data_IF_766285581818
#
_entry.id   IF_766285581818
#
_cell.length_a   1.000
_cell.length_b   1.000
_cell.length_c   1.000
_cell.angle_alpha   90.00
_cell.angle_beta   90.00
_cell.angle_gamma   90.00
#
_symmetry.space_group_name_H-M   'P 1'
#
loop_
_entity.id
_entity.type
_entity.pdbx_description
1 polymer ?
#
# COMPACT_ATOMS: atom_id res chain seq x y z
N UNK A 1 40.87 -22.10 24.74
CA UNK A 1 40.79 -22.52 23.69
C UNK A 1 40.28 -23.84 22.89
N UNK A 2 40.50 -24.86 23.49
CA UNK A 2 39.41 -25.84 22.80
C UNK A 2 38.04 -25.44 22.87
N UNK A 3 37.63 -24.79 24.17
CA UNK A 3 35.96 -24.72 24.34
C UNK A 3 35.23 -22.67 23.74
N UNK A 4 36.43 -22.30 23.22
CA UNK A 4 36.02 -20.70 22.69
C UNK A 4 36.24 -21.33 21.33
N UNK A 5 36.95 -22.18 20.54
CA UNK A 5 36.88 -22.73 19.26
C UNK A 5 35.77 -23.28 19.00
N UNK A 6 34.71 -24.22 20.13
CA UNK A 6 33.49 -25.13 20.16
C UNK A 6 32.73 -24.09 20.20
N UNK A 7 32.78 -22.65 21.03
CA UNK A 7 31.74 -21.64 20.70
C UNK A 7 31.72 -20.84 19.63
N UNK A 8 32.37 -20.67 19.09
CA UNK A 8 32.99 -20.02 17.81
C UNK A 8 32.22 -20.82 16.52
N UNK A 9 32.46 -22.10 16.75
CA UNK A 9 31.58 -22.64 15.46
C UNK A 9 29.95 -23.41 16.33
N UNK A 10 29.57 -23.56 17.11
CA UNK A 10 28.26 -23.36 17.43
C UNK A 10 27.28 -21.79 17.01
N UNK A 11 28.21 -20.52 17.44
CA UNK A 11 27.89 -19.28 17.02
C UNK A 11 27.57 -19.52 15.49
N UNK A 12 28.79 -19.98 14.50
CA UNK A 12 28.68 -19.90 13.13
C UNK A 12 27.31 -20.64 13.42
N UNK A 13 27.12 -22.03 13.10
CA UNK A 13 26.64 -23.02 12.61
C UNK A 13 24.76 -22.47 13.15
N UNK A 14 24.78 -21.47 14.27
CA UNK A 14 23.96 -20.66 14.58
C UNK A 14 23.07 -19.53 13.69
N UNK A 15 24.33 -18.92 13.07
CA UNK A 15 24.09 -17.61 12.56
C UNK A 15 23.81 -18.57 11.27
N UNK A 16 24.50 -19.54 10.68
CA UNK A 16 24.03 -20.38 9.31
C UNK A 16 22.37 -20.81 9.23
N UNK A 17 21.94 -21.62 10.39
CA UNK A 17 20.18 -21.84 10.47
C UNK A 17 19.58 -20.79 10.62
N UNK A 18 19.98 -20.00 11.39
CA UNK A 18 19.22 -18.08 11.05
C UNK A 18 18.59 -17.76 9.82
N UNK A 19 20.27 -17.73 9.31
CA UNK A 19 20.26 -17.20 7.35
C UNK A 19 19.25 -18.37 6.50
N UNK A 20 19.21 -19.76 6.46
CA UNK A 20 18.20 -20.39 6.22
C UNK A 20 17.17 -20.18 6.22
N UNK A 21 16.96 -20.23 7.46
CA UNK A 21 15.35 -19.91 7.98
C UNK A 21 14.74 -18.25 7.27
N UNK A 22 15.68 -17.29 7.53
CA UNK A 22 15.48 -16.09 6.93
C UNK A 22 15.02 -16.31 5.53
N UNK A 23 16.02 -17.57 4.96
CA UNK A 23 15.79 -17.68 3.38
C UNK A 23 14.57 -17.94 3.11
N UNK A 24 14.25 -18.98 3.93
CA UNK A 24 12.94 -19.80 3.31
C UNK A 24 11.79 -18.86 3.86
N UNK A 25 11.88 -18.38 5.07
CA UNK A 25 10.36 -17.03 4.69
C UNK A 25 10.52 -16.08 4.03
N UNK A 26 11.64 -15.52 3.16
CA UNK A 26 11.32 -14.68 2.13
C UNK A 26 11.09 -15.26 0.96
N UNK A 27 11.57 -16.25 -0.08
CA UNK A 27 10.84 -17.53 -0.51
C UNK A 27 9.24 -17.62 -0.40
N UNK A 28 8.82 -18.03 1.43
CA UNK A 28 7.88 -18.08 1.42
C UNK A 28 6.74 -16.71 1.17
N UNK A 29 7.17 -15.60 1.70
CA UNK A 29 6.71 -14.47 1.48
C UNK A 29 6.60 -13.96 -0.12
N UNK A 30 7.58 -14.01 -0.64
CA UNK A 30 7.74 -14.18 -2.26
C UNK A 30 6.61 -14.96 -3.24
N UNK A 31 6.58 -15.76 -2.48
CA UNK A 31 5.16 -16.36 -3.02
C UNK A 31 3.56 -16.12 -2.41
N UNK A 32 3.68 -15.74 -1.07
CA UNK A 32 2.19 -15.26 -0.64
C UNK A 32 1.56 -14.09 -1.56
N UNK A 33 2.47 -13.29 -2.19
CA UNK A 33 1.63 -12.00 -2.58
C UNK A 33 1.28 -12.62 -4.02
N UNK A 34 0.08 -11.81 -4.68
CA UNK A 34 -0.38 -12.08 -5.73
C UNK A 34 0.65 -12.01 -6.73
N UNK A 35 1.26 -10.83 -6.43
CA UNK A 35 2.18 -10.51 -8.05
C UNK A 35 3.35 -10.84 -7.94
N UNK A 36 4.02 -11.57 -6.81
CA UNK A 36 4.86 -12.19 -6.48
C UNK A 36 6.28 -11.34 -6.99
N UNK A 37 7.56 -11.26 -6.29
CA UNK A 37 8.77 -10.55 -6.77
C UNK A 37 9.98 -11.47 -6.90
N UNK A 38 10.91 -11.70 -7.80
CA UNK A 38 12.10 -12.20 -7.91
C UNK A 38 13.42 -12.44 -6.59
N UNK A 39 13.17 -13.05 -5.76
CA UNK A 39 14.29 -13.36 -4.96
C UNK A 39 15.56 -14.46 -5.67
N UNK A 40 16.56 -14.25 -4.82
CA UNK A 40 17.54 -15.48 -5.57
C UNK A 40 17.50 -16.66 -4.04
N UNK A 41 16.83 -17.77 -5.33
CA UNK A 41 16.17 -18.88 -4.78
C UNK A 41 17.56 -19.79 -4.52
N UNK A 42 17.92 -19.97 -3.15
CA UNK A 42 19.29 -21.38 -2.94
C UNK A 42 18.50 -22.40 -3.30
N UNK A 43 17.71 -22.95 -3.41
CA UNK A 43 16.87 -23.72 -4.15
C UNK A 43 16.19 -24.11 -5.56
N UNK A 44 16.67 -24.84 -6.58
CA UNK A 44 16.38 -24.74 -7.63
C UNK A 44 15.00 -25.54 -7.80
N UNK A 45 13.94 -25.08 -7.52
CA UNK A 45 12.76 -25.48 -8.13
C UNK A 45 12.37 -24.76 -9.17
N UNK A 46 12.59 -25.46 -10.71
CA UNK A 46 12.02 -24.39 -11.84
C UNK A 46 10.89 -25.33 -11.77
N UNK A 47 9.28 -25.07 -11.64
CA UNK A 47 7.97 -24.99 -11.87
C UNK A 47 7.90 -23.89 -12.53
N UNK A 48 7.62 -23.93 -13.53
CA UNK A 48 7.71 -22.91 -14.78
C UNK A 48 6.11 -22.25 -14.78
N UNK A 49 6.42 -20.98 -14.02
CA UNK A 49 5.24 -20.27 -14.16
C UNK A 49 4.30 -19.55 -15.11
N UNK A 50 4.74 -20.59 -16.49
CA UNK A 50 3.79 -20.01 -17.86
C UNK A 50 3.00 -21.39 -18.30
N UNK A 51 3.06 -22.63 -17.26
CA UNK A 51 2.31 -23.73 -17.57
C UNK A 51 0.80 -23.73 -16.51
N UNK A 52 0.78 -22.75 -16.07
CA UNK A 52 -0.38 -23.05 -14.68
C UNK A 52 -1.53 -21.82 -14.74
N UNK A 53 -1.63 -21.27 -15.86
CA UNK A 53 -3.03 -20.70 -16.19
C UNK A 53 -3.84 -21.30 -16.35
N UNK A 54 -3.74 -22.66 -16.83
CA UNK A 54 -4.70 -23.17 -18.23
C UNK A 54 -5.41 -24.01 -17.19
N UNK A 55 -5.80 -24.39 -16.38
CA UNK A 55 -6.65 -25.35 -15.73
C UNK A 55 -7.44 -23.99 -14.47
N UNK A 56 -8.72 -23.90 -14.57
CA UNK A 56 -9.79 -24.26 -13.53
C UNK A 56 -10.06 -22.32 -13.20
N UNK A 57 -8.94 -21.06 -13.03
CA UNK A 57 -9.31 -19.62 -12.61
C UNK A 57 -9.30 -19.18 -13.88
N UNK A 58 -10.28 -18.38 -14.35
CA UNK A 58 -10.70 -17.10 -15.05
C UNK A 58 -9.49 -16.20 -14.92
N UNK A 59 -9.13 -15.15 -15.32
CA UNK A 59 -8.49 -13.92 -14.78
C UNK A 59 -9.69 -12.95 -14.46
N UNK A 60 -10.75 -13.40 -14.75
CA UNK A 60 -12.32 -12.20 -14.29
C UNK A 60 -12.43 -12.33 -12.95
N UNK A 61 -12.44 -13.29 -12.22
CA UNK A 61 -12.90 -13.12 -11.12
C UNK A 61 -11.53 -12.15 -10.01
N UNK A 62 -10.51 -12.32 -10.59
CA UNK A 62 -9.14 -11.72 -9.92
C UNK A 62 -9.21 -10.26 -9.66
N UNK A 63 -9.23 -9.75 -10.85
CA UNK A 63 -9.74 -8.43 -11.36
C UNK A 63 -11.06 -8.02 -10.80
N UNK A 64 -12.70 -8.64 -10.37
CA UNK A 64 -13.43 -8.15 -10.09
C UNK A 64 -13.20 -8.30 -8.51
N UNK A 65 -12.20 -9.03 -8.14
CA UNK A 65 -12.27 -8.92 -6.85
C UNK A 65 -11.02 -7.91 -6.15
N UNK A 66 -9.99 -7.23 -6.91
CA UNK A 66 -9.45 -6.49 -6.83
C UNK A 66 -10.29 -5.24 -7.18
N UNK A 67 -10.90 -4.68 -7.92
CA UNK A 67 -12.30 -3.72 -8.10
C UNK A 67 -13.38 -4.02 -6.64
N UNK A 68 -13.57 -4.86 -5.72
CA UNK A 68 -14.37 -4.80 -5.10
C UNK A 68 -13.74 -4.77 -3.81
N UNK A 69 -12.03 -5.17 -3.29
CA UNK A 69 -11.57 -4.59 -2.15
C UNK A 69 -10.93 -3.47 -2.51
N UNK A 70 -11.05 -2.83 -3.52
CA UNK A 70 -10.38 -1.48 -3.77
C UNK A 70 -11.05 -0.15 -3.03
N UNK A 71 -12.11 -0.68 -3.34
CA UNK A 71 -13.25 0.26 -2.91
C UNK A 71 -13.76 0.16 -1.12
N UNK A 72 -13.67 -0.88 -0.67
CA UNK A 72 -13.95 -0.64 0.74
C UNK A 72 -12.27 -0.81 1.56
N UNK A 73 -11.40 -1.16 0.44
CA UNK A 73 -9.90 -0.41 1.69
C UNK A 73 -9.71 1.06 1.57
N UNK A 74 -10.47 1.85 0.29
CA UNK A 74 -10.47 3.64 0.32
C UNK A 74 -11.46 3.79 1.38
N UNK A 75 -12.80 3.04 1.32
CA UNK A 75 -13.83 3.58 2.48
C UNK A 75 -12.84 3.59 3.51
N UNK A 76 -12.01 2.44 3.80
CA UNK A 76 -11.81 2.29 5.27
C UNK A 76 -10.14 3.32 5.60
N UNK A 77 -10.23 3.44 4.62
CA UNK A 77 -8.23 4.75 4.86
C UNK A 77 -9.32 6.26 4.98
N UNK A 78 -10.03 6.16 4.16
CA UNK A 78 -10.80 7.71 4.66
C UNK A 78 -11.76 7.85 5.74
N UNK A 79 -12.63 6.55 6.24
CA UNK A 79 -13.05 6.37 7.92
C UNK A 79 -11.90 6.24 8.99
N UNK A 80 -11.25 5.99 8.64
CA UNK A 80 -9.74 5.67 9.64
C UNK A 80 -9.09 7.40 10.11
N UNK A 81 -8.56 7.40 8.58
CA UNK A 81 -8.13 9.15 8.45
C UNK A 81 -9.36 10.38 8.55
N UNK A 82 -10.63 10.60 9.06
CA UNK A 82 -11.65 10.96 9.51
C UNK A 82 -11.81 10.45 10.98
N UNK A 83 -11.73 10.02 11.51
CA UNK A 83 -11.54 9.09 13.01
C UNK A 83 -10.81 9.92 13.60
N UNK A 84 -9.45 9.77 13.23
CA UNK A 84 -8.16 9.86 13.83
C UNK A 84 -7.50 11.35 13.49
N UNK A 85 -7.86 11.78 12.72
CA UNK A 85 -7.23 13.29 12.32
C UNK A 85 -7.82 14.71 13.11
N UNK A 86 -7.31 15.33 14.20
CA UNK A 86 -7.67 16.18 14.84
C UNK A 86 -6.95 17.54 15.33
N UNK A 87 -7.37 18.03 16.28
CA UNK A 87 -6.60 19.44 16.08
C UNK A 87 -5.49 19.04 17.79
N UNK A 88 -4.27 19.29 17.04
CA UNK A 88 -3.42 18.53 17.61
C UNK A 88 -2.50 17.23 17.77
N UNK A 89 -3.02 16.15 16.81
CA UNK A 89 -2.97 14.90 15.94
C UNK A 89 -1.63 15.33 15.94
N UNK A 90 -0.04 14.67 16.39
CA UNK A 90 1.11 14.95 15.49
C UNK A 90 1.04 14.45 14.14
N UNK A 91 1.00 13.61 13.44
CA UNK A 91 0.58 12.91 12.82
C UNK A 91 -0.67 13.10 12.40
N UNK A 92 -1.02 12.87 10.95
CA UNK A 92 -2.46 12.38 9.62
C UNK A 92 -2.76 11.31 10.05
N UNK A 93 -4.09 10.87 9.97
CA UNK A 93 -4.70 9.92 10.07
C UNK A 93 -4.59 8.72 9.15
N UNK A 94 -3.36 8.93 8.33
CA UNK A 94 -2.96 7.74 7.52
C UNK A 94 -1.99 6.66 8.08
N UNK A 95 -1.40 6.65 9.08
CA UNK A 95 -0.98 6.43 9.86
C UNK A 95 -1.52 5.15 10.57
N UNK A 96 -2.97 5.28 10.78
CA UNK A 96 -4.12 4.30 11.15
C UNK A 96 -4.37 3.44 10.34
N UNK A 97 -4.89 4.22 9.42
CA UNK A 97 -4.67 3.26 7.95
C UNK A 97 -4.12 2.46 7.42
N UNK A 98 -2.07 3.20 7.65
CA UNK A 98 -1.36 2.03 7.07
C UNK A 98 -0.90 0.97 8.27
N UNK A 99 -0.84 1.30 9.00
CA UNK A 99 -1.19 0.20 10.37
C UNK A 99 -1.67 -0.87 10.42
N UNK A 100 -2.93 -0.45 10.34
CA UNK A 100 -4.28 -1.36 10.01
C UNK A 100 -4.37 -2.23 9.32
N UNK A 101 -3.95 -1.45 7.50
CA UNK A 101 -3.52 -2.27 6.70
C UNK A 101 -2.48 -3.59 6.60
N UNK A 102 -1.47 -2.66 7.20
CA UNK A 102 0.14 -3.54 7.42
C UNK A 102 -0.74 -5.21 8.55
N UNK A 103 -1.55 -5.02 9.51
CA UNK A 103 -1.86 -6.06 10.26
C UNK A 103 -2.60 -6.99 9.39
N UNK A 104 -3.71 -6.64 8.62
CA UNK A 104 -4.62 -7.33 7.56
C UNK A 104 -3.89 -7.98 6.57
N UNK A 105 -2.62 -7.20 6.37
CA UNK A 105 -2.04 -8.03 5.16
C UNK A 105 -1.21 -9.09 6.01
N UNK A 106 -0.37 -8.79 6.91
CA UNK A 106 0.67 -9.97 7.77
C UNK A 106 -0.50 -11.37 7.83
N UNK A 107 -1.85 -10.85 8.66
CA UNK A 107 -2.78 -12.02 8.90
C UNK A 107 -2.85 -13.04 7.63
N UNK A 108 -3.64 -12.29 6.51
CA UNK A 108 -3.67 -12.81 5.31
C UNK A 108 -2.51 -13.81 4.58
N UNK A 109 -1.15 -12.93 4.79
CA UNK A 109 -0.08 -13.50 4.11
C UNK A 109 0.13 -15.19 5.07
N UNK A 110 0.66 -14.71 6.47
CA UNK A 110 0.19 -16.24 6.93
C UNK A 110 -0.31 -17.49 7.40
N UNK A 111 -1.92 -16.78 6.94
CA UNK A 111 -2.60 -17.70 7.40
C UNK A 111 -3.18 -19.05 6.44
N UNK A 112 -2.61 -20.17 6.97
CA UNK A 112 -2.63 -21.59 6.14
C UNK A 112 -3.99 -22.04 6.26
N UNK A 113 -4.53 -22.31 7.40
CA UNK A 113 -5.79 -23.21 7.19
C UNK A 113 -7.21 -22.91 6.45
N UNK A 114 -6.85 -21.86 7.12
CA UNK A 114 -8.20 -21.27 5.67
C UNK A 114 -8.39 -21.45 4.47
N UNK A 115 -7.19 -21.75 3.67
CA UNK A 115 -7.01 -21.63 1.96
C UNK A 115 -6.49 -23.63 2.22
N UNK A 116 -6.13 -24.15 3.08
CA UNK A 116 -5.72 -25.64 2.70
C UNK A 116 -6.39 -26.34 1.96
N UNK A 117 -7.60 -26.61 1.72
CA UNK A 117 -8.37 -27.32 0.94
C UNK A 117 -8.67 -26.58 -0.60
N UNK A 118 -8.73 -25.36 -0.62
CA UNK A 118 -8.45 -24.87 -2.08
C UNK A 118 -7.19 -25.20 -2.52
N UNK A 119 -5.82 -25.08 -2.12
CA UNK A 119 -4.39 -25.28 -2.19
C UNK A 119 -3.91 -27.08 -2.44
N UNK A 120 -4.77 -27.80 -1.60
CA UNK A 120 -4.30 -29.66 -1.58
C UNK A 120 -5.07 -29.72 -2.67
N UNK A 121 -5.99 -29.53 -2.79
CA UNK A 121 -7.50 -29.65 -4.08
C UNK A 121 -6.59 -29.66 -5.37
N UNK A 122 -5.72 -29.06 -5.45
CA UNK A 122 -5.14 -28.85 -7.02
C UNK A 122 -5.96 -27.49 -7.57
N UNK A 123 -6.88 -26.66 -7.04
CA UNK A 123 -7.99 -26.28 -8.01
C UNK A 123 -6.88 -24.94 -8.07
N UNK A 124 -6.62 -24.29 -7.08
CA UNK A 124 -5.41 -23.03 -7.08
C UNK A 124 -4.29 -23.80 -7.10
N UNK A 125 -2.70 -23.13 -7.46
CA UNK A 125 -1.70 -23.12 -7.52
C UNK A 125 -0.85 -22.55 -6.22
N UNK A 126 -1.20 -21.51 -5.80
CA UNK A 126 -0.59 -21.22 -4.91
C UNK A 126 -1.93 -19.44 -4.27
N UNK A 127 -1.84 -18.91 -3.22
CA UNK A 127 -2.71 -18.07 -2.91
C UNK A 127 -3.28 -17.16 -3.85
N UNK A 128 -1.88 -16.79 -4.10
CA UNK A 128 -1.62 -15.34 -5.45
C UNK A 128 -2.79 -15.23 -6.28
N UNK A 129 -3.34 -16.73 -6.46
CA UNK A 129 -4.64 -17.35 -7.70
C UNK A 129 -6.13 -16.81 -7.20
N UNK A 130 -6.53 -16.79 -6.33
CA UNK A 130 -7.22 -17.02 -5.54
C UNK A 130 -7.64 -16.15 -5.56
N UNK A 131 -9.43 -15.25 -6.14
CA UNK A 131 -9.60 -14.25 -6.12
C UNK A 131 -10.00 -13.28 -5.00
N UNK A 132 -10.88 -14.05 -3.78
CA UNK A 132 -10.58 -13.16 -2.71
C UNK A 132 -9.72 -12.72 -1.88
N UNK A 133 -8.39 -13.73 -2.27
CA UNK A 133 -7.11 -13.38 -1.35
C UNK A 133 -6.42 -12.29 -1.83
N UNK A 134 -6.48 -12.14 -3.22
CA UNK A 134 -5.73 -10.59 -4.26
C UNK A 134 -7.20 -9.81 -3.77
N UNK A 135 -8.36 -9.86 -3.57
CA UNK A 135 -9.11 -9.01 -3.33
C UNK A 135 -8.65 -8.43 -1.59
N UNK A 136 -8.36 -9.21 -1.33
CA UNK A 136 -8.41 -8.97 0.43
C UNK A 136 -6.76 -8.22 0.14
N UNK A 137 -5.78 -8.57 -0.25
CA UNK A 137 -4.44 -8.57 0.11
C UNK A 137 -4.13 -7.29 -0.89
N UNK A 138 -3.80 -7.13 -2.63
CA UNK A 138 -3.88 -6.18 -3.18
C UNK A 138 -5.55 -5.11 -3.12
N UNK A 139 -6.59 -5.71 -3.57
CA UNK A 139 -7.48 -4.75 -3.09
C UNK A 139 -7.47 -3.91 -2.14
N UNK A 140 -8.31 -4.23 -0.92
CA UNK A 140 -8.27 -3.76 0.46
C UNK A 140 -7.15 -3.51 1.15
N UNK A 141 -6.03 -3.93 1.73
CA UNK A 141 -5.07 -3.64 1.93
C UNK A 141 -4.23 -2.92 1.53
N UNK A 142 -4.16 -3.01 -0.07
CA UNK A 142 -3.03 -2.24 -1.27
C UNK A 142 -3.72 -0.79 -0.64
N UNK A 143 -5.27 -0.75 -1.26
CA UNK A 143 -6.08 0.70 -0.56
C UNK A 143 -6.64 1.38 0.09
N UNK A 144 -5.98 0.67 1.38
CA UNK A 144 -6.41 1.07 2.79
C UNK A 144 -5.08 1.84 2.96
N UNK A 145 -4.11 1.29 2.77
CA UNK A 145 -2.67 1.89 2.93
C UNK A 145 -2.48 2.92 1.31
N UNK A 146 -1.79 3.72 1.91
CA UNK A 146 -0.67 4.80 1.10
C UNK A 146 0.40 4.99 0.80
N UNK A 147 1.39 5.15 0.22
CA UNK A 147 2.61 5.46 0.12
C UNK A 147 3.02 6.55 0.30
N UNK A 148 2.03 7.41 -1.11
CA UNK A 148 2.56 8.37 -1.93
C UNK A 148 1.40 9.33 -1.04
N UNK A 149 0.44 9.29 -0.02
CA UNK A 149 0.38 10.23 1.39
C UNK A 149 0.87 10.14 2.62
N UNK A 150 2.07 9.52 2.60
CA UNK A 150 2.95 9.33 3.81
C UNK A 150 4.38 10.23 3.29
N UNK A 151 4.59 10.23 1.68
CA UNK A 151 5.31 10.92 0.94
C UNK A 151 5.03 12.80 1.25
N UNK A 152 3.85 12.92 0.98
CA UNK A 152 3.29 14.22 1.08
C UNK A 152 2.92 14.52 2.63
N UNK A 153 2.54 13.85 4.13
CA UNK A 153 2.75 14.08 4.88
C UNK A 153 4.32 14.20 5.10
N UNK A 154 4.98 13.29 5.23
CA UNK A 154 6.32 14.05 5.12
C UNK A 154 6.95 15.13 4.40
N UNK A 155 6.71 15.91 2.90
CA UNK A 155 6.69 17.12 2.47
C UNK A 155 6.07 18.03 3.72
N UNK A 156 4.89 17.91 3.89
CA UNK A 156 4.08 18.80 4.24
C UNK A 156 4.24 19.36 5.34
N UNK A 157 4.93 18.33 6.37
CA UNK A 157 5.75 18.35 7.56
C UNK A 157 6.64 19.01 7.63
N UNK A 158 7.40 18.69 6.82
CA UNK A 158 8.77 19.05 6.55
C UNK A 158 9.43 20.44 5.90
N UNK A 159 8.34 21.41 5.57
CA UNK A 159 8.70 22.54 4.72
C UNK A 159 6.78 23.44 5.54
N UNK A 160 6.30 22.99 6.76
CA UNK A 160 5.40 24.05 7.17
C UNK A 160 4.41 24.09 6.29
N UNK A 161 3.72 23.40 5.94
CA UNK A 161 2.84 23.60 4.94
C UNK A 161 1.73 23.29 4.99
N UNK A 162 1.26 22.54 6.26
CA UNK A 162 0.32 22.03 6.65
C UNK A 162 -0.56 22.97 6.74
N UNK A 163 -2.04 22.58 6.31
CA UNK A 163 -3.33 23.32 6.23
C UNK A 163 -4.21 23.98 7.57
N UNK A 164 -3.68 25.16 7.74
CA UNK A 164 -4.38 25.57 9.01
C UNK A 164 -3.16 25.80 10.01
N UNK A 165 -2.06 25.02 9.98
CA UNK A 165 -1.44 25.16 11.17
C UNK A 165 0.21 25.69 10.39
N UNK A 166 0.29 26.82 10.97
CA UNK A 166 1.92 27.53 10.97
C UNK A 166 2.77 27.28 11.71
N UNK A 167 3.93 26.45 12.08
CA UNK A 167 4.45 25.80 13.19
C UNK A 167 6.40 26.84 12.30
N UNK A 168 5.77 27.77 13.26
CA UNK A 168 7.55 28.74 13.43
C UNK A 168 8.17 28.23 13.31
N UNK A 169 9.43 27.29 13.06
CA UNK A 169 10.51 26.09 13.65
C UNK A 169 11.60 27.16 14.09
N UNK A 170 12.15 26.83 15.09
CA UNK A 170 13.36 27.37 15.95
C UNK A 170 14.72 27.56 14.85
N UNK A 171 14.53 26.77 13.69
CA UNK A 171 15.64 27.04 12.28
C UNK A 171 15.36 26.00 11.49
N UNK A 172 15.90 26.46 10.10
CA UNK A 172 15.26 25.66 8.97
C UNK A 172 15.50 24.33 8.85
N UNK A 173 17.09 23.52 9.90
CA UNK A 173 17.15 22.23 10.06
C UNK A 173 16.11 21.40 10.73
N UNK A 174 15.17 22.15 11.20
CA UNK A 174 13.98 21.48 11.79
C UNK A 174 12.90 20.70 11.16
N UNK A 175 12.80 21.35 10.08
CA UNK A 175 12.23 20.56 8.74
C UNK A 175 13.08 18.91 8.19
N UNK A 176 14.08 18.86 8.57
CA UNK A 176 15.23 17.48 7.99
C UNK A 176 14.67 16.73 9.35
N UNK A 177 14.17 16.98 10.46
CA UNK A 177 14.14 16.94 12.04
C UNK A 177 12.07 16.24 11.92
N UNK A 178 11.87 16.93 11.34
CA UNK A 178 9.89 16.41 11.03
C UNK A 178 10.23 15.40 9.62
N UNK A 179 10.80 15.83 8.55
CA UNK A 179 10.75 14.23 7.63
C UNK A 179 11.18 13.17 8.41
N UNK A 180 12.17 13.27 9.18
CA UNK A 180 12.65 12.18 9.40
C UNK A 180 11.66 11.57 10.25
N UNK A 181 11.16 11.82 10.96
CA UNK A 181 9.97 12.03 12.14
C UNK A 181 8.87 11.14 11.47
N UNK A 182 8.32 11.44 10.60
CA UNK A 182 7.55 10.91 9.65
C UNK A 182 7.52 9.84 9.09
N UNK A 183 9.13 9.62 8.54
CA UNK A 183 9.11 8.46 7.78
C UNK A 183 9.49 7.07 8.84
N UNK A 184 10.29 7.72 10.22
CA UNK A 184 10.26 6.39 11.01
C UNK A 184 8.92 5.95 11.63
N UNK A 185 8.36 7.27 12.12
CA UNK A 185 6.90 6.82 12.49
C UNK A 185 6.71 6.08 11.60
N UNK A 186 6.06 6.42 10.26
CA UNK A 186 5.45 5.61 9.46
C UNK A 186 5.90 4.10 9.24
N UNK A 187 7.16 4.24 8.66
CA UNK A 187 7.92 2.70 8.77
C UNK A 187 8.07 1.88 10.10
N UNK A 188 8.52 2.20 10.94
CA UNK A 188 8.35 1.36 11.93
C UNK A 188 6.85 1.02 12.63
N UNK A 189 5.87 1.44 12.43
CA UNK A 189 4.35 1.25 12.46
C UNK A 189 3.91 0.51 12.13
N UNK A 190 4.32 0.52 10.17
CA UNK A 190 3.65 -0.39 9.73
C UNK A 190 4.38 -1.69 9.47
N UNK A 191 5.80 -1.72 9.90
CA UNK A 191 6.86 -3.32 10.17
C UNK A 191 6.19 -3.35 11.07
N UNK A 192 5.81 -2.84 12.33
CA UNK A 192 4.98 -3.66 13.55
C UNK A 192 4.19 -4.08 13.73
N UNK A 193 3.09 -3.33 12.87
CA UNK A 193 1.39 -3.63 12.41
C UNK A 193 1.54 -4.84 11.84
N UNK A 194 2.29 -5.40 10.66
CA UNK A 194 2.73 -6.45 9.88
C UNK A 194 3.07 -7.57 10.90
N UNK A 195 3.97 -7.67 11.66
CA UNK A 195 4.64 -8.58 12.60
C UNK A 195 3.38 -8.82 13.48
N UNK A 196 2.68 -8.12 14.27
CA UNK A 196 1.74 -8.19 14.90
C UNK A 196 0.08 -8.93 14.11
N UNK A 197 0.14 -8.61 12.89
CA UNK A 197 -0.75 -9.38 12.14
C UNK A 197 -0.53 -10.71 12.29
N UNK A 198 1.05 -11.54 12.07
CA UNK A 198 1.51 -12.68 11.58
C UNK A 198 1.56 -13.51 12.99
N UNK A 199 1.29 -12.35 14.34
CA UNK A 199 1.74 -13.36 15.27
C UNK A 199 -0.23 -13.32 15.82
N UNK A 200 -1.06 -12.41 14.91
CA UNK A 200 -2.29 -12.79 15.51
C UNK A 200 -2.77 -13.90 15.04
N UNK A 201 -2.68 -14.25 13.56
CA UNK A 201 -3.06 -15.34 12.89
C UNK A 201 -2.55 -16.63 13.48
N UNK A 202 -1.12 -16.00 13.56
CA UNK A 202 -0.35 -17.89 14.39
C UNK A 202 -1.38 -18.36 15.73
N UNK A 203 -1.92 -17.46 16.26
CA UNK A 203 -2.69 -18.05 17.31
C UNK A 203 -4.44 -18.39 16.98
N UNK A 204 -4.91 -17.76 15.80
CA UNK A 204 -5.75 -17.98 15.03
C UNK A 204 -6.44 -18.74 14.34
N UNK A 205 -5.50 -18.97 13.55
CA UNK A 205 -5.48 -20.02 12.04
C UNK A 205 -6.04 -21.38 12.27
N UNK A 206 -5.32 -22.21 13.91
CA UNK A 206 -5.86 -23.08 14.48
C UNK A 206 -7.06 -23.19 14.70
N UNK A 207 -7.77 -22.25 15.49
CA UNK A 207 -9.44 -22.14 15.29
C UNK A 207 -10.13 -21.86 14.00
N UNK A 208 -9.81 -21.64 12.48
CA UNK A 208 -10.26 -21.42 12.06
C UNK A 208 -11.01 -22.60 11.19
N UNK A 209 -11.73 -22.55 10.69
CA UNK A 209 -12.41 -23.49 9.96
C UNK A 209 -11.96 -23.49 8.33
N UNK A 210 -11.36 -24.85 7.98
CA UNK A 210 -11.13 -24.99 6.33
C UNK A 210 -12.53 -24.79 5.78
N UNK A 211 -11.96 -23.82 4.48
CA UNK A 211 -12.77 -23.03 3.56
C UNK A 211 -13.40 -24.37 2.47
N UNK A 212 -14.38 -24.68 2.57
CA UNK A 212 -14.56 -25.74 2.12
C UNK A 212 -14.88 -24.95 0.26
N UNK A 213 -14.80 -25.94 -0.89
CA UNK A 213 -14.60 -25.24 -1.88
C UNK A 213 -16.09 -24.67 -2.17
N UNK A 214 -17.71 -24.78 -1.98
CA UNK A 214 -18.82 -25.21 -2.14
C UNK A 214 -18.92 -23.32 -1.57
N UNK A 215 -18.54 -23.11 -0.33
CA UNK A 215 -18.53 -22.22 0.76
C UNK A 215 -17.64 -20.84 0.22
N UNK A 216 -16.59 -21.12 -0.59
CA UNK A 216 -15.95 -19.95 -1.42
C UNK A 216 -16.00 -19.65 -2.55
N UNK A 217 -16.91 -20.60 -3.38
CA UNK A 217 -17.56 -20.40 -4.37
C UNK A 217 -18.64 -19.45 -3.81
N UNK A 218 -19.24 -19.46 -3.39
CA UNK A 218 -20.33 -18.52 -2.52
C UNK A 218 -19.50 -17.36 -2.01
N UNK A 219 -18.52 -17.38 -1.44
CA UNK A 219 -18.11 -16.25 -0.82
C UNK A 219 -17.18 -15.16 -1.83
N UNK A 220 -16.87 -15.53 -2.79
CA UNK A 220 -16.04 -15.01 -3.89
C UNK A 220 -16.98 -14.39 -5.01
N UNK A 221 -18.55 -15.18 -5.18
CA UNK A 221 -19.76 -14.70 -5.86
C UNK A 221 -20.25 -13.32 -5.26
N UNK A 222 -20.49 -13.47 -3.80
CA UNK A 222 -20.85 -12.54 -3.12
C UNK A 222 -19.72 -11.17 -2.67
N UNK A 223 -18.56 -11.30 -2.85
CA UNK A 223 -17.68 -10.51 -2.58
C UNK A 223 -17.51 -9.44 -3.60
N UNK A 224 -17.64 -10.12 -5.22
CA UNK A 224 -17.62 -9.84 -6.29
C UNK A 224 -18.88 -8.76 -6.81
N UNK A 225 -20.31 -9.32 -6.43
CA UNK A 225 -21.49 -8.67 -6.44
C UNK A 225 -21.59 -7.46 -5.46
N UNK A 226 -21.10 -7.30 -4.29
CA UNK A 226 -21.44 -6.62 -3.60
C UNK A 226 -20.10 -5.70 -3.73
N UNK A 227 -19.11 -5.79 -4.62
CA UNK A 227 -18.34 -4.87 -5.42
C UNK A 227 -18.82 -4.10 -6.77
N UNK A 228 -19.65 -5.07 -7.20
CA UNK A 228 -20.13 -3.73 -8.16
C UNK A 228 -21.27 -3.54 -8.12
N UNK A 229 -21.93 -3.82 -7.03
CA UNK A 229 -23.27 -3.16 -6.31
C UNK A 229 -22.74 -1.56 -5.95
N UNK A 230 -21.74 -2.16 -5.48
CA UNK A 230 -20.82 -0.77 -4.38
C UNK A 230 -20.39 0.19 -5.80
N UNK A 231 -19.66 0.20 -6.34
CA UNK A 231 -19.13 0.60 -7.42
C UNK A 231 -20.51 1.23 -8.49
N UNK A 232 -21.86 0.31 -8.62
CA UNK A 232 -23.01 1.08 -9.58
C UNK A 232 -23.35 2.52 -8.48
N UNK A 233 -23.22 2.14 -7.11
CA UNK A 233 -24.36 3.23 -6.24
C UNK A 233 -23.52 4.35 -6.21
N UNK A 234 -21.65 3.92 -6.29
CA UNK A 234 -20.83 5.19 -6.41
C UNK A 234 -21.46 6.15 -8.00
N UNK A 235 -20.94 4.78 -8.90
CA UNK A 235 -21.54 6.54 -10.30
C UNK A 235 -22.98 6.98 -10.09
N UNK A 236 -24.06 6.66 -9.43
CA UNK A 236 -25.61 7.10 -8.99
C UNK A 236 -25.35 8.61 -8.18
N UNK A 237 -24.14 8.21 -7.23
CA UNK A 237 -24.13 9.09 -6.19
C UNK A 237 -22.98 10.31 -6.89
N UNK A 238 -22.37 10.14 -7.52
CA UNK A 238 -21.74 11.40 -7.77
C UNK A 238 -22.85 11.66 -9.47
N UNK A 239 -23.42 11.44 -9.32
CA UNK A 239 -24.63 12.09 -10.29
C UNK A 239 -25.24 13.10 -9.82
N UNK A 240 -26.10 12.41 -8.85
CA UNK A 240 -27.39 12.26 -8.17
C UNK A 240 -27.01 13.69 -6.46
N UNK A 241 -25.65 13.30 -6.34
CA UNK A 241 -25.38 14.68 -5.07
C UNK A 241 -24.37 15.72 -4.94
N UNK A 242 -24.91 16.38 -5.33
CA UNK A 242 -24.10 17.40 -5.54
C UNK A 242 -23.30 18.52 -4.56
N UNK A 243 -24.06 18.12 -3.33
CA UNK A 243 -23.25 18.83 -1.90
C UNK A 243 -22.90 18.16 -1.12
N UNK A 244 -21.63 18.34 0.12
CA UNK A 244 -21.24 17.67 1.02
C UNK A 244 -19.68 17.00 0.97
N UNK A 245 -19.49 16.83 2.44
CA UNK A 245 -18.20 15.67 2.03
C UNK A 245 -17.73 14.86 1.80
N UNK A 246 -19.42 14.09 1.36
CA UNK A 246 -19.33 12.65 0.66
C UNK A 246 -18.99 12.84 -0.69
N UNK A 247 -19.31 13.90 -1.18
CA UNK A 247 -18.76 14.04 -2.66
C UNK A 247 -17.17 13.57 -3.08
N UNK A 248 -16.14 14.16 -2.38
CA UNK A 248 -15.24 13.61 -2.33
C UNK A 248 -14.52 12.33 -1.84
N UNK A 249 -15.65 11.47 -1.39
CA UNK A 249 -15.24 10.05 -1.20
C UNK A 249 -15.84 9.34 -2.06
N UNK A 250 -17.17 9.95 -2.70
CA UNK A 250 -17.22 9.03 -3.44
C UNK A 250 -16.70 9.32 -5.49
N UNK A 251 -16.07 10.41 -4.90
CA UNK A 251 -14.64 10.46 -6.07
C UNK A 251 -13.82 9.74 -5.86
N UNK A 252 -12.98 9.41 -4.43
CA UNK A 252 -11.76 8.53 -4.33
C UNK A 252 -12.53 7.24 -4.39
N UNK A 253 -13.74 6.81 -4.06
CA UNK A 253 -14.56 5.61 -4.21
C UNK A 253 -14.40 5.10 -6.06
N UNK A 254 -14.43 5.65 -6.48
CA UNK A 254 -14.66 5.70 -8.21
C UNK A 254 -13.41 5.48 -8.95
N UNK A 255 -11.93 6.13 -8.50
CA UNK A 255 -11.25 6.39 -8.64
C UNK A 255 -9.98 5.18 -8.47
N UNK A 256 -10.60 4.42 -7.20
CA UNK A 256 -9.60 3.47 -6.60
C UNK A 256 -9.55 2.15 -7.41
N UNK A 257 -10.22 1.71 -8.22
CA UNK A 257 -10.32 0.60 -8.63
C UNK A 257 -8.98 0.51 -10.10
N UNK A 258 -9.55 1.98 -10.25
CA UNK A 258 -8.45 1.90 -11.59
C UNK A 258 -6.87 2.10 -11.34
N UNK A 259 -7.18 2.82 -9.89
CA UNK A 259 -5.24 2.59 -9.50
C UNK A 259 -4.72 1.15 -8.89
N UNK A 260 -5.59 0.52 -8.22
CA UNK A 260 -5.41 -0.73 -7.73
C UNK A 260 -5.58 -1.86 -8.87
N UNK A 261 -6.10 -1.63 -10.07
CA UNK A 261 -4.97 -2.84 -11.18
C UNK A 261 -4.50 -2.19 -11.72
N UNK A 262 -3.94 -0.74 -12.26
CA UNK A 262 -3.12 -0.28 -12.64
C UNK A 262 -1.59 -0.55 -12.10
N UNK A 263 -1.97 -0.70 -10.52
CA UNK A 263 -0.59 -1.25 -9.51
C UNK A 263 -0.50 -3.09 -9.93
N UNK A 264 -1.75 -3.72 -9.47
CA UNK A 264 -1.54 -4.61 -9.81
C UNK A 264 -0.73 -5.14 -11.12
N UNK A 265 -1.20 -4.59 -12.51
CA UNK A 265 -0.20 -4.96 -13.70
C UNK A 265 0.74 -4.21 -13.57
N UNK A 266 1.27 -3.11 -12.99
CA UNK A 266 2.64 -2.70 -12.68
C UNK A 266 3.42 -3.99 -11.77
N UNK A 267 2.93 -4.28 -10.98
CA UNK A 267 3.79 -5.51 -10.08
C UNK A 267 3.94 -6.22 -10.75
N UNK A 268 2.52 -6.99 -11.56
CA UNK A 268 2.69 -8.35 -11.75
C UNK A 268 3.79 -8.52 -13.19
N UNK A 269 3.91 -7.38 -13.59
CA UNK A 269 4.54 -7.19 -15.00
C UNK A 269 6.11 -6.66 -14.57
N UNK A 270 6.60 -5.98 -13.99
CA UNK A 270 7.94 -5.45 -13.83
C UNK A 270 8.53 -5.99 -12.61
N UNK A 271 7.93 -6.45 -11.43
CA UNK A 271 8.06 -7.16 -10.31
C UNK A 271 9.30 -7.89 -10.72
N UNK A 272 8.73 -9.51 -11.55
CA UNK A 272 10.03 -10.43 -11.63
C UNK A 272 11.15 -9.93 -12.83
N UNK A 273 11.42 -8.64 -13.00
CA UNK A 273 11.74 -8.64 -14.18
C UNK A 273 13.98 -7.97 -13.61
N UNK A 274 13.66 -7.84 -11.79
CA UNK A 274 14.97 -7.35 -11.54
C UNK A 274 15.25 -7.93 -10.61
N UNK A 275 15.94 -9.09 -10.13
CA UNK A 275 16.14 -9.75 -9.06
C UNK A 275 16.24 -8.77 -7.86
N UNK A 276 16.17 -9.30 -6.66
CA UNK A 276 16.02 -8.60 -5.33
C UNK A 276 15.53 -7.17 -5.14
N UNK A 277 15.08 -6.66 -6.31
CA UNK A 277 14.31 -5.29 -6.52
C UNK A 277 12.41 -5.79 -7.12
N UNK A 278 11.96 -5.39 -6.29
CA UNK A 278 10.69 -5.36 -6.95
C UNK A 278 10.22 -3.92 -7.58
N UNK A 279 10.55 -3.87 -8.68
CA UNK A 279 10.43 -2.84 -9.59
C UNK A 279 9.09 -2.15 -9.42
N UNK A 280 8.06 -3.27 -9.76
CA UNK A 280 7.01 -2.73 -10.15
C UNK A 280 5.92 -1.98 -9.26
N UNK A 281 6.20 -2.16 -7.88
CA UNK A 281 6.00 -1.85 -6.71
C UNK A 281 6.63 -0.56 -6.25
N UNK A 282 7.95 -0.62 -6.31
CA UNK A 282 8.80 0.83 -6.66
C UNK A 282 8.31 1.99 -7.89
N UNK A 283 8.00 0.99 -8.64
CA UNK A 283 7.56 2.32 -9.93
C UNK A 283 5.73 2.85 -9.62
N UNK A 284 4.92 1.47 -9.16
CA UNK A 284 3.62 2.31 -8.57
C UNK A 284 3.54 3.32 -7.71
N UNK A 285 4.74 3.01 -6.78
CA UNK A 285 4.98 4.03 -5.55
C UNK A 285 5.65 5.29 -5.82
N UNK A 286 6.62 5.48 -6.82
CA UNK A 286 7.13 6.52 -7.05
C UNK A 286 6.16 7.24 -8.71
N UNK A 287 5.51 6.66 -9.13
CA UNK A 287 4.45 7.22 -10.00
C UNK A 287 3.41 7.82 -9.45
N UNK A 288 2.48 7.14 -8.71
CA UNK A 288 1.48 7.89 -7.97
C UNK A 288 1.99 8.89 -6.95
N UNK A 289 3.03 8.60 -6.47
CA UNK A 289 3.40 9.54 -5.51
C UNK A 289 3.44 11.38 -6.49
N UNK A 290 4.58 11.15 -7.79
CA UNK A 290 4.24 12.37 -8.86
C UNK A 290 3.26 12.54 -8.86
N UNK A 291 1.96 11.73 -9.51
CA UNK A 291 1.09 12.54 -9.32
C UNK A 291 -0.16 12.71 -8.23
N UNK A 292 -0.04 12.42 -7.16
CA UNK A 292 -0.11 13.23 -5.66
C UNK A 292 0.16 14.51 -5.79
N UNK A 293 1.78 14.69 -5.79
CA UNK A 293 2.25 15.64 -5.83
C UNK A 293 1.35 17.06 -6.81
N UNK A 294 1.49 16.29 -8.30
CA UNK A 294 1.07 17.61 -9.47
C UNK A 294 -0.45 17.95 -9.41
N UNK A 295 -1.35 16.70 -8.32
CA UNK A 295 -2.77 16.95 -8.55
C UNK A 295 -2.56 18.25 -6.94
N UNK A 296 -2.56 17.75 -5.59
CA UNK A 296 -1.75 18.34 -4.85
C UNK A 296 -1.79 19.97 -4.81
N UNK A 297 -0.34 19.74 -5.81
CA UNK A 297 -0.20 21.66 -6.74
C UNK A 297 -1.21 22.48 -7.40
N UNK A 298 -2.23 21.41 -8.17
CA UNK A 298 -3.17 21.75 -9.24
C UNK A 298 -4.30 22.45 -7.68
N UNK A 299 -4.48 21.65 -7.16
CA UNK A 299 -5.88 21.68 -5.94
C UNK A 299 -5.16 23.06 -5.06
N UNK A 300 -3.86 22.97 -4.50
CA UNK A 300 -3.24 23.94 -3.47
C UNK A 300 -2.45 25.20 -3.68
N UNK A 301 -2.10 24.99 -5.00
CA UNK A 301 -1.17 26.07 -5.41
C UNK A 301 -2.15 27.70 -5.62
N UNK A 302 -1.29 28.51 -4.96
CA UNK A 302 -1.77 29.85 -5.38
C UNK A 302 -1.48 30.54 -7.21
N UNK A 303 -2.26 31.53 -7.15
CA UNK A 303 -2.13 31.60 -8.83
C UNK A 303 -1.32 32.33 -9.22
N UNK A 304 -0.40 32.38 -9.98
CA UNK A 304 0.85 33.52 -10.09
C UNK A 304 0.15 34.73 -10.67
N UNK A 305 1.17 35.70 -9.70
CA UNK A 305 0.76 37.31 -9.88
C UNK A 305 -0.89 37.84 -9.01
N UNK A 306 -1.74 36.74 -8.51
CA UNK A 306 -2.57 37.16 -7.81
C UNK A 306 -2.55 36.23 -6.66
N UNK A 307 -2.28 36.37 -5.56
CA UNK A 307 -2.10 35.65 -4.40
C UNK A 307 -2.88 35.42 -3.72
N UNK A 308 -4.10 36.05 -4.03
CA UNK A 308 -5.89 36.15 -3.49
C UNK A 308 -6.19 34.41 -3.75
N UNK A 309 -5.72 34.19 -4.98
CA UNK A 309 -6.44 33.26 -5.76
C UNK A 309 -5.57 31.70 -6.04
N UNK A 310 -6.43 30.71 -5.64
CA UNK A 310 -5.85 29.75 -6.28
C UNK A 310 -6.11 28.94 -7.73
N UNK A 311 -5.28 28.51 -8.45
CA UNK A 311 -4.99 27.43 -9.69
C UNK A 311 -6.52 27.48 -10.03
N UNK A 312 -7.01 26.31 -9.32
CA UNK A 312 -8.30 25.89 -9.11
C UNK A 312 -9.50 26.61 -8.36
N UNK A 313 -10.51 26.87 -9.01
CA UNK A 313 -11.46 28.13 -8.34
C UNK A 313 -12.50 27.24 -8.40
N UNK A 314 -12.84 26.09 -9.29
CA UNK A 314 -14.15 25.76 -8.81
C UNK A 314 -14.97 24.11 -7.81
N UNK A 315 -14.76 24.36 -7.28
CA UNK A 315 -15.43 22.99 -6.44
C UNK A 315 -15.37 21.52 -6.82
N UNK A 316 -16.08 21.76 -7.77
CA UNK A 316 -16.00 20.37 -8.75
C UNK A 316 -14.69 19.82 -8.97
N UNK A 317 -14.09 20.60 -9.62
CA UNK A 317 -12.39 20.25 -10.30
C UNK A 317 -11.76 19.80 -8.72
N UNK A 318 -12.04 20.76 -7.43
CA UNK A 318 -11.58 20.18 -6.22
C UNK A 318 -11.99 19.04 -5.80
N UNK A 319 -13.07 18.91 -5.88
CA UNK A 319 -13.50 17.23 -5.57
C UNK A 319 -13.01 16.24 -6.66
N UNK A 320 -13.16 16.22 -8.15
CA UNK A 320 -12.09 14.98 -8.88
C UNK A 320 -10.69 15.24 -8.59
N UNK A 321 -9.76 16.66 -8.08
CA UNK A 321 -8.88 16.23 -7.77
C UNK A 321 -8.12 15.74 -6.12
N UNK A 322 -9.04 15.93 -5.47
CA UNK A 322 -8.94 15.07 -4.22
C UNK A 322 -9.37 13.62 -4.36
N UNK A 323 -10.43 13.04 -5.33
CA UNK A 323 -10.35 12.02 -5.70
C UNK A 323 -9.45 10.94 -6.53
N UNK A 324 -8.92 11.89 -7.54
CA UNK A 324 -7.62 11.19 -8.06
C UNK A 324 -6.43 10.86 -6.79
N UNK A 325 -6.23 11.83 -6.45
CA UNK A 325 -5.26 12.25 -5.19
C UNK A 325 -5.49 10.61 -4.01
N UNK A 326 -7.11 10.96 -3.36
CA UNK A 326 -7.25 9.81 -2.44
C UNK A 326 -7.64 8.31 -2.86
N UNK A 327 -8.07 8.65 -3.96
CA UNK A 327 -8.87 7.75 -5.24
C UNK A 327 -7.18 6.64 -5.57
N UNK A 328 -7.23 6.98 -6.94
CA UNK A 328 -6.30 7.07 -8.09
C UNK A 328 -4.67 6.84 -7.58
N UNK A 329 -4.13 8.05 -7.08
CA UNK A 329 -2.67 7.68 -6.07
C UNK A 329 -2.62 6.78 -5.25
N UNK A 330 -3.25 7.04 -4.22
CA UNK A 330 -4.01 6.37 -3.01
C UNK A 330 -4.11 5.07 -3.41
N UNK A 331 -4.10 4.41 -4.11
CA UNK A 331 -4.80 3.15 -4.85
C UNK A 331 -3.75 2.60 -5.33
N UNK A 332 -3.06 3.28 -6.02
CA UNK A 332 -1.95 3.08 -7.29
C UNK A 332 -0.43 3.12 -6.18
N UNK A 333 -0.39 3.65 -5.22
CA UNK A 333 0.56 3.19 -4.79
C UNK A 333 0.02 2.36 -2.76
N UNK A 334 1.23 1.85 -2.43
CA UNK A 334 1.34 0.93 -1.06
C UNK A 334 2.11 0.98 -0.33
N UNK A 335 1.68 0.77 1.05
CA UNK A 335 2.62 0.74 2.39
C UNK A 335 2.48 -0.88 2.10
N UNK A 336 1.39 -1.52 2.78
CA UNK A 336 0.95 -2.92 3.04
C UNK A 336 1.99 -3.96 2.12
N UNK A 337 2.17 -3.84 0.55
CA UNK A 337 2.54 -4.77 -0.49
C UNK A 337 4.07 -4.45 0.13
N UNK A 338 4.51 -2.99 0.29
CA UNK A 338 5.85 -2.67 0.30
C UNK A 338 6.58 -3.27 1.48
N UNK A 339 5.91 -2.97 2.65
CA UNK A 339 6.45 -3.90 3.54
C UNK A 339 6.63 -5.73 3.88
N UNK A 340 5.50 -6.31 3.44
CA UNK A 340 5.92 -7.58 2.52
C UNK A 340 6.88 -7.49 1.98
N UNK A 341 7.39 -7.19 0.89
CA UNK A 341 8.51 -7.07 0.21
C UNK A 341 9.88 -6.76 0.40
N UNK A 342 9.70 -5.69 1.41
CA UNK A 342 10.99 -5.57 2.59
C UNK A 342 11.12 -6.66 3.60
N UNK A 343 10.72 -7.49 4.06
CA UNK A 343 10.62 -8.75 4.99
C UNK A 343 11.16 -9.78 3.75
N UNK A 344 10.18 -10.04 2.77
CA UNK A 344 10.71 -10.95 1.77
C UNK A 344 12.14 -10.66 1.12
N UNK A 345 13.01 -9.57 1.21
CA UNK A 345 14.45 -9.46 0.96
C UNK A 345 15.08 -9.37 1.79
N UNK A 346 16.64 -10.03 1.54
CA UNK A 346 17.67 -10.23 2.22
C UNK A 346 18.03 -9.04 2.47
N UNK A 347 18.45 -8.98 4.02
CA UNK A 347 18.73 -7.50 4.91
C UNK A 347 19.54 -6.53 3.91
N UNK A 348 20.26 -6.53 3.43
CA UNK A 348 21.09 -5.37 2.48
C UNK A 348 20.12 -5.22 0.80
N UNK A 349 19.63 -5.85 0.32
CA UNK A 349 18.65 -5.82 -0.79
C UNK A 349 17.23 -4.75 -0.04
N UNK A 350 17.15 -5.46 0.93
CA UNK A 350 16.13 -4.63 1.38
C UNK A 350 16.05 -3.49 2.11
N UNK A 351 16.92 -2.81 2.46
CA UNK A 351 17.35 -1.69 3.06
C UNK A 351 17.69 -0.31 2.07
N UNK A 352 18.49 -1.43 0.70
CA UNK A 352 18.34 -0.73 -0.50
C UNK A 352 16.98 -0.33 -1.14
N UNK A 353 16.27 -1.40 -1.29
CA UNK A 353 15.14 -1.23 -1.74
C UNK A 353 14.24 0.06 -1.23
N UNK A 354 14.09 -0.06 0.38
CA UNK A 354 13.85 0.43 1.05
C UNK A 354 13.57 2.24 1.35
N UNK A 355 15.55 2.61 0.86
CA UNK A 355 16.04 3.58 1.25
C UNK A 355 15.60 4.52 -0.15
N UNK A 356 15.74 3.66 -1.53
CA UNK A 356 15.62 4.38 -3.56
C UNK A 356 14.19 4.51 -3.34
N UNK A 357 13.25 3.42 -2.80
CA UNK A 357 11.87 3.78 -2.83
C UNK A 357 11.69 5.25 -2.20
N UNK A 358 11.71 5.71 -0.69
CA UNK A 358 11.56 7.08 0.28
C UNK A 358 12.36 8.13 -0.58
N UNK A 359 13.47 7.78 -0.63
CA UNK A 359 14.56 8.89 -1.17
C UNK A 359 13.82 9.56 -2.83
N UNK A 360 13.85 8.80 -3.93
CA UNK A 360 13.28 8.89 -5.00
C UNK A 360 11.61 9.64 -5.15
N UNK A 361 10.98 9.20 -4.48
CA UNK A 361 9.35 9.71 -4.15
C UNK A 361 9.34 10.70 -3.30
N UNK A 362 10.39 10.98 -2.23
CA UNK A 362 10.16 12.41 -1.66
C UNK A 362 11.33 13.59 -2.35
N UNK A 363 12.31 13.06 -3.06
CA UNK A 363 13.03 13.88 -3.91
C UNK A 363 11.77 14.61 -5.12
N UNK A 364 10.62 13.69 -5.70
CA UNK A 364 9.93 14.07 -7.08
C UNK A 364 9.03 14.95 -6.20
N UNK A 365 8.45 14.53 -5.11
CA UNK A 365 7.06 15.46 -4.41
C UNK A 365 8.29 16.84 -3.88
N UNK A 366 9.32 17.30 -3.38
CA UNK A 366 10.23 18.04 -2.92
C UNK A 366 10.40 18.81 -4.41
N UNK A 367 10.61 18.71 -5.46
CA UNK A 367 11.17 19.21 -6.56
C UNK A 367 9.84 19.65 -7.64
N UNK A 368 8.67 18.89 -7.39
CA UNK A 368 6.90 19.66 -7.46
C UNK A 368 6.38 20.51 -6.52
N UNK A 369 6.12 20.26 -5.50
CA UNK A 369 6.03 20.99 -4.29
C UNK A 369 6.59 21.90 -3.66
N UNK A 370 7.89 21.75 -3.60
CA UNK A 370 8.89 22.59 -2.92
C UNK A 370 9.00 23.64 -3.84
N UNK A 371 9.69 23.23 -5.16
CA UNK A 371 9.59 24.48 -5.93
C UNK A 371 8.89 25.67 -6.09
N UNK A 372 7.22 25.09 -6.16
CA UNK A 372 6.12 25.90 -6.45
C UNK A 372 5.68 26.52 -4.98
N UNK A 373 6.44 25.60 -3.86
CA UNK A 373 5.94 26.41 -2.84
C UNK A 373 7.08 27.45 -2.27
N UNK A 374 8.17 27.49 -2.90
CA UNK A 374 8.88 28.38 -2.47
C UNK A 374 8.84 29.68 -3.15
N UNK A 375 8.56 29.64 -4.44
CA UNK A 375 8.37 30.78 -5.97
C UNK A 375 7.04 31.38 -5.30
N UNK A 376 5.87 30.85 -5.67
CA UNK A 376 4.36 31.01 -5.61
C UNK A 376 3.89 31.08 -4.13
N UNK A 377 3.95 29.33 -3.63
CA UNK A 377 3.75 29.56 -2.40
C UNK A 377 1.85 28.68 -2.77
N UNK A 378 1.53 27.64 -1.27
CA UNK A 378 0.88 26.80 -1.18
C UNK A 378 -0.80 27.64 -0.61
N UNK A 379 -1.76 27.02 -0.62
CA UNK A 379 -2.95 27.87 -0.04
C UNK A 379 -3.86 26.40 0.79
N UNK A 380 -4.81 26.58 1.02
CA UNK A 380 -5.89 25.71 1.34
C UNK A 380 -6.64 25.17 0.12
N UNK A 381 -6.55 23.82 -0.48
CA UNK A 381 -7.79 23.84 -1.39
C UNK A 381 -9.63 24.82 -1.13
N UNK A 382 -9.89 24.61 -2.10
CA UNK A 382 -11.00 25.49 -2.11
C UNK A 382 -12.54 25.20 -1.42
N UNK A 383 -12.15 23.39 -1.59
CA UNK A 383 -13.30 22.08 -1.01
C UNK A 383 -11.72 21.47 -0.49
#
# INVERSE_FOLDING_TARGET
MALEFREGSFQEERRHVHRELENLEAESLSESLPEGFNVEKSYTSKRGLRAVYSRTSGIMPIFLSVVSGSIWGVLGRKGLMALTTYNGSFLSGVIWANFAACIVMGMAVDSTNLWRELIDSGDYANKGIIGVYVGITTGFCGTLSSFSSVMLEAFNKSADTLPGDYYSYPNSAYGIMEFLSVIIAHMCLSLTGFQIGKHLIDVVDPALPVLSKKFYRTLEKLWIILGLAAFIIIIVLIGVKNDGSWRSWTFACFFAPFGALSRFFLSKYLNPKIKNFPLGTFTANLWGTLLLAIFTLLGRGKLPGNTLSQIVTNVLSCHVLTGLDDGFCGALTTVSTFVVELFGLNTLHSYRYGFYSIASSYIVTMLVLGSYNWTVGLTNPVC
#
